data_IF_528490441606
#
_entry.id   IF_528490441606
#
_cell.length_a   1.000
_cell.length_b   1.000
_cell.length_c   1.000
_cell.angle_alpha   90.00
_cell.angle_beta   90.00
_cell.angle_gamma   90.00
#
_symmetry.space_group_name_H-M   'P 1'
#
loop_
_entity.id
_entity.type
_entity.pdbx_description
1 polymer ?
#
# COMPACT_ATOMS: atom_id res chain seq x y z
N UNK A 1 19.41 11.33 7.45
CA UNK A 1 18.36 10.68 8.03
C UNK A 1 16.92 11.30 7.22
N UNK A 2 15.86 10.89 7.13
CA UNK A 2 14.42 10.62 6.40
C UNK A 2 13.76 12.15 6.72
N UNK A 3 13.34 12.94 5.66
CA UNK A 3 12.85 14.00 6.00
C UNK A 3 11.79 14.03 6.95
N UNK A 4 11.43 14.56 7.28
CA UNK A 4 10.32 15.11 8.47
C UNK A 4 8.83 15.25 7.77
N UNK A 5 7.76 14.55 8.20
CA UNK A 5 6.79 14.28 6.93
C UNK A 5 5.28 14.21 8.08
N UNK A 6 4.17 14.66 7.63
CA UNK A 6 2.54 14.44 8.33
C UNK A 6 2.26 13.13 7.46
N UNK A 7 3.07 12.19 7.30
CA UNK A 7 2.84 11.18 6.62
C UNK A 7 2.32 9.76 6.81
N UNK A 8 1.55 9.09 6.72
CA UNK A 8 0.76 7.90 7.31
C UNK A 8 0.35 6.80 6.37
N UNK A 9 1.04 5.92 6.66
CA UNK A 9 0.73 4.76 5.47
C UNK A 9 -0.13 4.07 6.44
N UNK A 10 -1.02 3.27 5.52
CA UNK A 10 -1.96 2.36 5.99
C UNK A 10 -1.79 1.12 4.54
N UNK A 11 -1.38 -0.02 5.07
CA UNK A 11 -0.86 -1.23 4.24
C UNK A 11 -1.76 -2.23 4.97
N UNK A 12 -1.02 -3.76 4.40
CA UNK A 12 -1.83 -4.87 4.72
C UNK A 12 -2.00 -5.65 3.50
N UNK A 13 -1.82 -6.84 3.76
CA UNK A 13 -2.07 -7.90 3.08
C UNK A 13 -3.80 -7.56 2.11
N UNK A 14 -3.93 -8.54 1.13
CA UNK A 14 -5.08 -8.40 0.23
C UNK A 14 -6.71 -8.75 1.60
N UNK A 15 -7.76 -8.18 1.10
CA UNK A 15 -8.82 -8.58 2.60
C UNK A 15 -8.57 -7.96 3.73
N UNK A 16 -7.54 -7.30 3.92
CA UNK A 16 -7.44 -6.37 5.25
C UNK A 16 -8.39 -5.57 6.05
N UNK A 17 -9.11 -5.22 4.79
CA UNK A 17 -10.39 -3.98 5.19
C UNK A 17 -9.33 -2.15 4.49
N UNK A 18 -8.45 -2.42 4.68
CA UNK A 18 -7.76 -1.07 4.12
C UNK A 18 -8.88 -0.12 2.99
N UNK A 19 -9.00 -0.79 2.04
CA UNK A 19 -10.50 0.54 1.39
C UNK A 19 -11.54 0.83 2.44
N UNK A 20 -11.75 0.14 3.46
CA UNK A 20 -12.93 0.67 4.32
C UNK A 20 -11.99 1.72 5.05
N UNK A 21 -11.19 1.43 5.39
CA UNK A 21 -10.36 2.25 6.33
C UNK A 21 -10.12 3.45 6.19
N UNK A 22 -9.84 3.47 4.89
CA UNK A 22 -9.10 5.12 4.08
C UNK A 22 -10.42 5.81 3.54
N UNK A 23 -11.58 4.72 3.36
CA UNK A 23 -13.09 5.62 3.17
C UNK A 23 -13.03 6.68 4.39
N UNK A 24 -13.26 5.90 5.71
CA UNK A 24 -13.82 6.34 6.57
C UNK A 24 -13.07 7.42 7.25
N UNK A 25 -11.34 7.28 6.94
CA UNK A 25 -10.69 8.47 7.27
C UNK A 25 -10.92 9.30 6.06
N UNK A 26 -11.02 9.60 5.51
CA UNK A 26 -11.79 10.70 4.28
C UNK A 26 -12.94 10.78 4.65
N UNK A 27 -13.96 10.02 5.27
CA UNK A 27 -15.27 10.73 5.30
C UNK A 27 -15.00 11.61 6.81
N UNK A 28 -14.11 11.25 7.38
CA UNK A 28 -13.56 12.38 8.62
C UNK A 28 -12.73 13.23 8.55
N UNK A 29 -12.72 13.73 6.97
CA UNK A 29 -12.16 15.23 6.74
C UNK A 29 -10.07 14.98 6.62
N UNK A 30 -9.94 14.12 6.74
CA UNK A 30 -8.00 13.90 6.33
C UNK A 30 -8.02 13.42 5.11
N UNK A 31 -6.98 13.88 4.39
CA UNK A 31 -6.53 13.94 3.04
C UNK A 31 -6.15 12.53 3.15
N UNK A 32 -6.42 11.43 1.57
CA UNK A 32 -6.33 10.64 1.74
C UNK A 32 -5.21 10.35 -0.48
N UNK A 33 -4.85 8.99 -0.22
CA UNK A 33 -4.53 9.02 -1.31
C UNK A 33 -5.30 7.78 -1.69
N UNK A 34 -4.63 7.54 -3.34
CA UNK A 34 -5.74 6.42 -3.91
C UNK A 34 -4.90 4.93 -4.19
N UNK A 35 -5.50 3.68 -4.21
CA UNK A 35 -4.99 2.67 -4.63
C UNK A 35 -4.39 2.79 -6.22
N UNK A 36 -2.98 2.87 -6.28
CA UNK A 36 -2.69 2.79 -7.93
C UNK A 36 -2.79 1.43 -8.67
N UNK A 37 -2.53 0.47 -7.81
CA UNK A 37 -2.49 -0.29 -8.14
C UNK A 37 -3.99 -1.06 -9.52
N UNK A 38 -5.18 -0.52 -8.84
CA UNK A 38 -6.44 -0.31 -9.55
C UNK A 38 -6.45 0.71 -10.31
N UNK A 39 -6.00 1.71 -10.11
CA UNK A 39 -6.06 2.85 -10.91
C UNK A 39 -5.58 2.60 -12.19
N UNK A 40 -4.18 1.89 -11.83
CA UNK A 40 -3.42 1.00 -13.36
C UNK A 40 -3.65 0.72 -14.53
N UNK A 41 -4.82 -0.68 -13.78
CA UNK A 41 -5.52 -1.53 -14.33
C UNK A 41 -6.78 -0.79 -15.18
N UNK A 42 -7.47 0.62 -14.99
CA UNK A 42 -8.37 1.21 -15.19
C UNK A 42 -8.24 1.39 -16.40
N UNK A 43 -6.51 2.30 -15.94
CA UNK A 43 -6.28 3.45 -17.32
C UNK A 43 -5.68 2.41 -18.14
N UNK A 44 -4.90 1.32 -18.06
CA UNK A 44 -4.92 0.09 -19.55
C UNK A 44 -5.86 -0.43 -19.95
N UNK A 45 -7.02 -0.93 -19.43
CA UNK A 45 -8.35 -1.20 -19.55
C UNK A 45 -9.25 -0.32 -20.83
N UNK A 46 -8.68 1.37 -20.33
CA UNK A 46 -9.12 2.10 -21.91
C UNK A 46 -8.49 2.30 -22.74
N UNK A 47 -6.86 1.28 -23.03
CA UNK A 47 -6.26 1.07 -23.83
C UNK A 47 -6.89 -0.27 -24.68
N UNK A 48 -7.31 -0.80 -24.21
CA UNK A 48 -7.93 -2.57 -25.03
C UNK A 48 -7.36 -3.26 -24.72
N UNK A 49 -6.37 -3.07 -23.46
CA UNK A 49 -5.80 -4.32 -23.24
C UNK A 49 -6.97 -5.11 -21.52
N UNK A 50 -6.89 -6.22 -21.71
CA UNK A 50 -7.48 -7.66 -20.51
C UNK A 50 -6.93 -7.26 -19.49
N UNK A 51 -7.29 -7.33 -18.14
CA UNK A 51 -7.03 -7.65 -16.75
C UNK A 51 -5.42 -8.77 -16.98
N UNK A 52 -5.87 -9.59 -17.45
CA UNK A 52 -4.85 -10.76 -17.87
C UNK A 52 -3.49 -10.40 -19.06
N UNK A 53 -3.36 -9.87 -19.35
CA UNK A 53 -2.68 -9.11 -20.54
C UNK A 53 -1.82 -8.05 -19.24
N UNK A 54 -2.60 -7.59 -18.81
CA UNK A 54 -1.81 -6.27 -18.61
C UNK A 54 -0.92 -7.22 -16.97
N UNK A 55 -1.02 -8.39 -16.02
CA UNK A 55 -0.83 -8.85 -15.09
C UNK A 55 -0.07 -10.23 -16.07
N UNK A 56 -0.17 -10.16 -17.40
CA UNK A 56 1.16 -11.32 -17.96
C UNK A 56 2.33 -10.67 -18.06
N UNK A 57 2.60 -9.36 -17.79
CA UNK A 57 4.17 -8.59 -17.64
C UNK A 57 3.40 -8.23 -15.95
N UNK A 58 4.12 -8.79 -14.87
CA UNK A 58 4.63 -8.27 -14.07
C UNK A 58 5.65 -7.78 -13.52
N UNK A 59 6.40 -7.40 -13.95
CA UNK A 59 7.22 -6.55 -14.13
C UNK A 59 6.83 -5.17 -14.56
N UNK A 60 6.40 -5.21 -15.12
CA UNK A 60 6.00 -3.78 -16.28
C UNK A 60 5.04 -3.33 -15.45
N UNK A 61 3.87 -4.25 -14.87
CA UNK A 61 3.05 -3.76 -13.92
C UNK A 61 3.30 -3.22 -12.98
N UNK A 62 4.40 -3.79 -12.01
CA UNK A 62 4.71 -3.67 -10.51
C UNK A 62 5.24 -2.47 -11.03
N UNK A 63 6.29 -1.86 -12.00
CA UNK A 63 7.08 -0.73 -12.01
C UNK A 63 6.07 0.58 -12.49
N UNK A 64 4.62 0.18 -13.11
CA UNK A 64 3.92 1.18 -13.62
C UNK A 64 3.34 1.49 -12.42
N UNK A 65 2.87 0.62 -11.19
CA UNK A 65 2.24 1.22 -10.05
C UNK A 65 3.36 2.01 -9.71
N UNK A 66 4.72 1.36 -9.45
CA UNK A 66 6.15 2.03 -8.21
C UNK A 66 5.98 3.64 -9.24
N UNK A 67 6.01 3.57 -10.21
CA UNK A 67 5.84 4.98 -11.16
C UNK A 67 4.85 6.20 -10.93
N UNK A 68 3.57 5.35 -10.63
CA UNK A 68 2.74 6.32 -9.95
C UNK A 68 2.55 6.50 -8.45
N UNK A 69 2.94 5.60 -7.69
CA UNK A 69 3.14 5.91 -6.25
C UNK A 69 4.65 7.23 -6.02
N UNK A 70 5.31 6.63 -6.55
CA UNK A 70 6.57 7.78 -6.26
C UNK A 70 6.52 9.61 -7.13
N UNK A 71 5.04 9.34 -7.63
CA UNK A 71 4.20 10.50 -8.09
C UNK A 71 3.90 11.60 -7.58
N UNK A 72 2.95 10.43 -7.05
CA UNK A 72 1.63 10.79 -5.89
C UNK A 72 2.87 11.78 -4.82
N UNK A 73 3.66 10.72 -3.90
CA UNK A 73 4.16 10.62 -3.13
C UNK A 73 5.06 12.32 -3.11
N UNK A 74 5.55 12.80 -4.39
CA UNK A 74 6.29 13.77 -4.23
C UNK A 74 5.18 14.91 -4.52
N UNK A 75 4.38 14.83 -5.09
CA UNK A 75 3.21 15.96 -4.85
C UNK A 75 2.77 16.57 -3.85
N UNK A 76 3.36 15.82 -2.49
CA UNK A 76 2.37 15.97 -1.62
C UNK A 76 2.89 16.71 -0.48
N UNK A 77 2.15 17.97 0.28
CA UNK A 77 3.18 18.54 0.83
C UNK A 77 3.37 17.86 2.39
N UNK A 78 5.06 18.17 2.66
CA UNK A 78 5.56 17.11 3.53
C UNK A 78 4.15 17.86 5.26
N UNK A 79 3.85 18.52 5.11
CA UNK A 79 3.29 19.70 6.49
C UNK A 79 2.23 19.73 6.67
N UNK A 80 1.29 18.59 5.85
CA UNK A 80 0.09 18.42 5.64
C UNK A 80 -0.10 16.96 6.01
N UNK A 81 -1.14 16.90 6.89
CA UNK A 81 -1.72 15.25 7.41
C UNK A 81 -2.14 14.30 6.07
N UNK A 82 -1.79 13.43 6.12
CA UNK A 82 -2.20 12.91 4.60
C UNK A 82 -1.70 11.02 5.19
N UNK A 83 -2.96 10.28 4.86
CA UNK A 83 -3.27 8.32 5.21
C UNK A 83 -2.90 8.38 3.62
N UNK A 84 -1.89 7.26 3.50
CA UNK A 84 -1.41 7.01 1.97
C UNK A 84 -2.20 5.58 2.22
N UNK A 85 -3.19 5.52 1.02
CA UNK A 85 -3.32 4.06 0.95
C UNK A 85 -2.23 3.00 0.30
N UNK A 86 -1.32 2.39 0.91
CA UNK A 86 0.22 1.65 0.39
C UNK A 86 1.09 2.99 0.43
N UNK A 87 2.10 2.77 -0.20
CA UNK A 87 3.13 3.77 -0.15
C UNK A 87 4.49 2.81 -0.68
N UNK A 88 5.63 3.23 -1.07
CA UNK A 88 6.86 2.55 -1.93
C UNK A 88 7.10 1.33 -1.43
N UNK A 89 7.29 1.58 -0.40
CA UNK A 89 7.90 -0.32 0.21
C UNK A 89 6.88 -1.28 0.11
N UNK A 90 5.33 -0.62 -0.21
CA UNK A 90 4.75 -2.01 -0.78
C UNK A 90 4.90 -2.49 -2.05
N UNK A 91 5.64 -1.80 -2.65
CA UNK A 91 6.20 -2.19 -4.23
C UNK A 91 7.36 -3.36 -4.19
N UNK A 92 8.47 -3.00 -2.87
CA UNK A 92 9.32 -3.73 -2.62
C UNK A 92 8.69 -5.66 -1.90
N UNK A 93 7.45 -5.17 -1.48
CA UNK A 93 6.91 -6.44 -0.75
C UNK A 93 6.39 -7.84 -2.11
N UNK A 94 5.75 -6.52 -2.63
CA UNK A 94 5.12 -7.00 -3.72
C UNK A 94 6.26 -7.37 -5.23
N UNK A 95 7.51 -7.19 -5.05
CA UNK A 95 8.09 -7.31 -5.73
C UNK A 95 9.13 -9.00 -5.14
N UNK A 96 9.53 -8.76 -4.29
CA UNK A 96 9.62 -10.04 -3.29
C UNK A 96 8.73 -11.31 -3.45
N UNK A 97 7.21 -11.08 -3.35
CA UNK A 97 6.47 -12.03 -3.26
C UNK A 97 6.19 -12.23 -4.87
N UNK A 98 6.64 -11.67 -6.00
CA UNK A 98 6.52 -12.00 -7.20
C UNK A 98 8.03 -12.81 -7.88
N UNK A 99 8.98 -12.63 -7.07
CA UNK A 99 10.44 -12.82 -7.35
C UNK A 99 11.05 -12.38 -8.16
N UNK A 100 10.80 -10.89 -8.41
CA UNK A 100 10.97 -9.87 -9.07
C UNK A 100 12.34 -9.29 -8.61
N UNK A 101 13.63 -8.76 -9.33
CA UNK A 101 14.64 -8.29 -9.45
C UNK A 101 14.40 -6.69 -8.67
N UNK A 102 14.55 -6.35 -7.45
CA UNK A 102 14.74 -5.15 -7.43
C UNK A 102 15.78 -3.98 -7.96
N UNK A 103 15.09 -3.97 -8.74
CA UNK A 103 16.20 -2.58 -9.59
C UNK A 103 15.95 -0.67 -8.99
N UNK A 104 17.66 -0.32 -9.96
CA UNK A 104 17.74 1.01 -9.07
C UNK A 104 16.72 1.56 -8.93
N UNK A 105 15.77 1.98 -9.51
CA UNK A 105 14.67 2.75 -9.23
C UNK A 105 13.83 2.43 -8.18
N UNK A 106 13.29 1.18 -7.94
CA UNK A 106 12.73 0.59 -6.59
C UNK A 106 13.75 1.29 -5.06
N UNK A 107 15.30 0.87 -5.73
CA UNK A 107 16.00 1.29 -4.25
C UNK A 107 16.47 2.91 -4.40
N UNK A 108 16.43 3.16 -5.39
CA UNK A 108 15.98 5.19 -4.75
C UNK A 108 15.37 5.77 -4.35
N UNK A 109 13.74 5.06 -4.92
CA UNK A 109 12.50 5.49 -4.31
C UNK A 109 12.27 5.16 -2.27
N UNK A 110 12.93 4.04 -2.38
CA UNK A 110 13.28 3.61 -0.91
C UNK A 110 14.08 4.23 -0.23
N UNK A 111 14.95 5.10 -0.27
CA UNK A 111 16.02 5.59 0.22
C UNK A 111 15.52 6.90 0.62
N UNK A 112 14.54 7.26 -0.51
CA UNK A 112 13.76 8.64 -0.52
C UNK A 112 12.44 8.71 0.35
N UNK A 113 12.10 7.90 0.64
CA UNK A 113 10.75 7.28 1.25
C UNK A 113 11.25 7.76 2.98
N UNK A 114 9.77 8.75 3.43
CA UNK A 114 9.64 8.90 4.34
C UNK A 114 8.28 8.88 4.79
N UNK A 115 7.91 8.37 5.71
CA UNK A 115 6.79 8.33 6.71
C UNK A 115 6.46 8.47 8.26
N UNK A 116 5.76 9.17 9.12
CA UNK A 116 6.20 9.60 10.47
C UNK A 116 5.19 8.23 11.08
N UNK A 117 4.57 7.14 10.23
CA UNK A 117 4.35 6.22 10.86
C UNK A 117 3.63 5.41 9.97
N UNK A 118 3.27 3.91 10.35
CA UNK A 118 2.88 3.06 9.37
C UNK A 118 1.69 2.20 10.08
N UNK A 119 0.66 1.77 9.61
CA UNK A 119 0.14 1.51 10.35
C UNK A 119 -0.62 -0.06 9.18
N UNK A 120 -0.14 -1.34 9.70
CA UNK A 120 0.22 -2.03 8.92
C UNK A 120 -1.37 -2.84 9.31
N UNK A 121 -2.55 -2.87 9.04
CA UNK A 121 -3.72 -3.93 8.83
C UNK A 121 -3.57 -5.35 8.95
N UNK A 122 -3.66 -5.86 10.06
CA UNK A 122 -4.11 -7.53 9.98
C UNK A 122 -4.76 -8.17 9.15
N UNK A 123 -4.66 -9.10 8.28
CA UNK A 123 -5.64 -10.07 7.54
C UNK A 123 -7.00 -10.44 8.24
N UNK A 124 -8.24 -9.96 7.28
CA UNK A 124 -9.29 -10.58 7.38
C UNK A 124 -9.52 -12.07 6.32
N UNK A 125 -10.14 -12.83 7.19
CA UNK A 125 -10.65 -13.69 6.58
C UNK A 125 -10.85 -13.80 5.07
N UNK A 126 -10.73 -14.44 4.12
CA UNK A 126 -10.84 -14.23 2.60
C UNK A 126 -12.23 -14.61 2.45
N UNK A 127 -13.05 -13.43 1.98
CA UNK A 127 -14.25 -12.77 1.06
C UNK A 127 -13.61 -13.06 -0.38
N UNK A 128 -14.90 -13.95 -0.49
CA UNK A 128 -14.49 -14.06 -2.36
C UNK A 128 -15.27 -13.07 -3.18
N UNK A 129 -14.33 -12.35 -3.64
CA UNK A 129 -13.54 -11.62 -4.60
C UNK A 129 -13.47 -11.77 -5.95
N UNK A 130 -14.26 -11.45 -6.87
CA UNK A 130 -13.91 -11.62 -8.66
C UNK A 130 -12.64 -11.20 -9.02
N UNK A 131 -12.46 -10.50 -8.40
CA UNK A 131 -10.96 -9.36 -9.13
C UNK A 131 -10.04 -10.04 -7.33
N UNK A 132 -9.90 -11.03 -7.23
CA UNK A 132 -8.58 -11.50 -6.63
C UNK A 132 -8.55 -12.78 -6.84
N UNK A 133 -7.57 -13.44 -7.39
CA UNK A 133 -6.51 -14.79 -7.54
C UNK A 133 -6.24 -15.26 -6.63
N UNK A 134 -6.05 -14.80 -5.39
CA UNK A 134 -4.87 -14.94 -4.18
C UNK A 134 -5.49 -15.61 -3.14
N UNK A 135 -5.23 -17.19 -2.82
CA UNK A 135 -5.35 -18.23 -1.90
C UNK A 135 -5.15 -17.41 -0.45
N UNK A 136 -5.50 -17.56 0.39
CA UNK A 136 -5.03 -17.83 1.95
C UNK A 136 -3.52 -17.54 2.15
N UNK A 137 -2.98 -18.60 1.78
CA UNK A 137 -1.19 -18.50 1.39
C UNK A 137 -0.59 -17.30 1.07
N UNK A 138 -1.30 -17.33 0.01
CA UNK A 138 -1.03 -15.77 -1.15
C UNK A 138 -1.01 -14.77 -0.03
N UNK A 139 -1.99 -14.01 0.82
CA UNK A 139 -2.84 -13.27 1.53
C UNK A 139 -1.41 -13.15 3.10
N UNK A 140 -1.80 -14.92 3.44
CA UNK A 140 -0.55 -14.37 4.79
C UNK A 140 0.80 -14.44 4.32
N UNK A 141 1.35 -14.72 3.35
CA UNK A 141 3.13 -14.60 2.70
C UNK A 141 2.96 -12.98 2.46
N UNK A 142 1.78 -12.55 1.66
CA UNK A 142 2.10 -10.89 1.45
C UNK A 142 2.04 -9.88 2.55
N UNK A 143 1.18 -10.87 3.79
CA UNK A 143 1.24 -9.83 4.95
C UNK A 143 2.51 -9.73 5.59
N UNK A 144 3.20 -10.90 5.36
CA UNK A 144 4.54 -11.39 6.27
C UNK A 144 5.75 -10.02 5.60
N UNK A 145 5.57 -10.33 4.24
CA UNK A 145 6.43 -9.62 3.61
C UNK A 145 6.25 -7.96 3.52
N UNK A 146 4.93 -7.71 3.50
CA UNK A 146 4.66 -6.32 4.29
C UNK A 146 5.51 -5.68 5.45
N UNK A 147 5.19 -6.53 6.38
CA UNK A 147 5.63 -6.53 8.16
C UNK A 147 7.45 -6.60 7.35
N UNK A 148 7.72 -7.46 7.36
CA UNK A 148 9.49 -7.30 7.18
C UNK A 148 10.10 -6.19 6.29
N UNK A 149 9.23 -5.96 5.10
CA UNK A 149 9.82 -4.99 4.70
C UNK A 149 9.91 -3.72 5.40
N UNK A 150 8.50 -3.31 6.30
CA UNK A 150 8.61 -2.20 6.49
C UNK A 150 9.22 -2.04 8.23
N UNK A 151 9.19 -3.30 8.51
CA UNK A 151 10.64 -3.35 9.93
C UNK A 151 11.64 -3.17 9.83
N UNK A 152 12.68 -3.55 8.83
CA UNK A 152 13.52 -3.90 8.35
C UNK A 152 14.24 -2.29 7.80
N UNK A 153 12.94 -1.34 6.87
CA UNK A 153 13.47 -0.37 6.89
C UNK A 153 13.33 0.55 7.37
N UNK A 154 13.27 0.58 8.94
CA UNK A 154 13.60 1.01 10.47
C UNK A 154 12.22 2.12 10.64
N UNK A 155 11.14 2.16 9.77
CA UNK A 155 10.15 2.86 9.67
C UNK A 155 9.20 2.99 11.05
N UNK A 156 8.53 3.39 12.09
CA UNK A 156 7.81 3.49 13.00
C UNK A 156 6.32 2.61 12.80
N UNK A 157 6.44 1.15 12.67
CA UNK A 157 5.07 0.76 12.56
C UNK A 157 4.26 0.62 14.00
N UNK A 158 2.89 0.43 13.61
CA UNK A 158 1.94 0.58 14.23
C UNK A 158 0.61 -1.06 13.75
N UNK A 159 0.97 -2.05 14.25
CA UNK A 159 0.35 -3.07 14.22
C UNK A 159 -0.91 -2.71 14.53
N UNK A 160 -1.97 -3.14 13.91
CA UNK A 160 -3.43 -3.27 13.67
C UNK A 160 -4.46 -4.10 13.84
N UNK A 161 -4.66 -4.62 15.00
CA UNK A 161 -5.71 -6.05 15.03
C UNK A 161 -6.75 -5.98 14.11
N UNK A 162 -7.92 -6.82 14.30
CA UNK A 162 -8.87 -6.72 13.32
C UNK A 162 -9.83 -6.42 14.49
N UNK A 163 -10.38 -5.18 13.67
CA UNK A 163 -11.51 -4.30 14.73
C UNK A 163 -12.58 -4.07 13.78
N UNK A 164 -13.52 -3.73 14.47
CA UNK A 164 -14.61 -3.12 13.66
C UNK A 164 -14.19 -1.78 12.91
N UNK A 165 -14.63 -1.25 11.48
CA UNK A 165 -14.04 -0.69 10.78
C UNK A 165 -14.00 1.36 11.35
N UNK A 166 -15.03 1.69 12.20
CA UNK A 166 -14.60 2.70 12.70
C UNK A 166 -13.96 2.89 13.96
N UNK A 167 -13.81 1.91 14.77
CA UNK A 167 -12.87 1.21 16.38
C UNK A 167 -11.21 1.11 15.33
N UNK A 168 -11.69 0.90 14.31
CA UNK A 168 -10.16 0.44 13.75
C UNK A 168 -9.45 1.86 13.22
N UNK A 169 -10.52 3.07 12.67
CA UNK A 169 -9.56 3.95 12.49
C UNK A 169 -9.63 4.81 14.01
N UNK A 170 -10.56 5.02 14.94
CA UNK A 170 -10.62 6.04 16.09
C UNK A 170 -8.89 5.28 16.63
N UNK A 171 -8.86 3.57 16.52
CA UNK A 171 -7.43 2.81 17.00
C UNK A 171 -6.11 4.52 16.38
N UNK A 172 -6.28 4.17 15.42
CA UNK A 172 -5.48 4.54 13.92
C UNK A 172 -5.13 6.53 14.10
N UNK A 173 -6.12 6.94 14.56
CA UNK A 173 -6.43 8.36 15.14
C UNK A 173 -5.64 8.71 16.78
N UNK A 174 -5.69 7.85 17.28
CA UNK A 174 -5.67 7.68 18.45
C UNK A 174 -3.99 7.45 18.54
N UNK A 175 -3.32 6.79 17.55
CA UNK A 175 -1.63 6.39 17.73
C UNK A 175 -1.09 7.29 16.39
N UNK A 176 -1.34 8.30 16.08
CA UNK A 176 -0.57 9.51 15.15
C UNK A 176 0.92 10.04 15.63
#
# INVERSE_FOLDING_TARGET
MRANTQWYVVTGGPSSGKTTTVNILKERGYKTTIEHARHYIDTKRVTGKTTDEIRANQVAFQQGVLDMQIREEKALSRDEVVFLDRAVPDALAYYRFQSLPEDEKLQNALRSASYKKVFILDPLPLAPDYARTEDETAQKRLHELLTEVYESLGFPVVHVSVLPPKERVDFILKNL
#
